data_IF_323155765087
#
_entry.id   IF_323155765087
#
_cell.length_a   1.000
_cell.length_b   1.000
_cell.length_c   1.000
_cell.angle_alpha   90.00
_cell.angle_beta   90.00
_cell.angle_gamma   90.00
#
_symmetry.space_group_name_H-M   'P 1'
#
loop_
_entity.id
_entity.type
_entity.pdbx_description
1 polymer ?
#
# COMPACT_ATOMS: atom_id res chain seq x y z
N UNK A 1 13.70 5.01 15.67
CA UNK A 1 12.40 6.24 15.27
C UNK A 1 12.17 6.97 14.38
N UNK A 2 11.03 7.08 13.94
CA UNK A 2 10.79 7.59 12.47
C UNK A 2 10.85 9.12 13.34
N UNK A 3 11.31 9.49 12.28
CA UNK A 3 11.66 11.61 12.58
C UNK A 3 10.41 12.29 12.00
N UNK A 4 9.70 11.64 10.91
CA UNK A 4 8.42 12.32 10.76
C UNK A 4 7.06 12.20 10.75
N UNK A 5 6.93 12.67 12.12
CA UNK A 5 5.55 12.41 12.71
C UNK A 5 4.72 13.36 12.71
N UNK A 6 3.48 13.27 11.88
CA UNK A 6 2.42 14.13 11.54
C UNK A 6 1.93 14.45 13.01
N UNK A 7 1.70 16.01 12.37
CA UNK A 7 0.99 16.65 13.60
C UNK A 7 -0.32 15.99 13.88
N UNK A 8 -1.76 16.03 14.82
CA UNK A 8 -3.17 15.53 14.91
C UNK A 8 -3.84 16.73 13.73
N UNK A 9 -3.10 18.01 13.71
CA UNK A 9 -4.07 18.59 12.56
C UNK A 9 -3.37 18.46 11.13
N UNK A 10 -2.30 18.28 10.74
CA UNK A 10 -2.07 17.66 9.58
C UNK A 10 -2.20 16.47 9.51
N UNK A 11 -2.60 15.46 9.91
CA UNK A 11 -3.39 13.84 9.37
C UNK A 11 -4.69 14.07 9.76
N UNK A 12 -5.63 15.69 10.55
CA UNK A 12 -6.96 15.71 9.89
C UNK A 12 -7.16 16.82 8.81
N UNK A 13 -5.91 17.07 8.59
CA UNK A 13 -6.02 17.82 7.23
C UNK A 13 -6.22 17.06 6.02
N UNK A 14 -4.60 15.64 5.54
CA UNK A 14 -4.60 15.05 4.99
C UNK A 14 -5.62 14.14 4.31
N UNK A 15 -6.27 13.61 5.76
CA UNK A 15 -7.79 13.04 5.63
C UNK A 15 -8.97 13.43 5.12
N UNK A 16 -9.16 14.79 5.35
CA UNK A 16 -10.14 15.39 4.94
C UNK A 16 -9.78 15.95 3.12
N UNK A 17 -8.54 16.53 2.62
CA UNK A 17 -8.27 16.25 1.38
C UNK A 17 -8.35 14.83 0.75
N UNK A 18 -7.73 14.08 1.30
CA UNK A 18 -7.82 12.79 0.24
C UNK A 18 -9.20 12.28 0.45
N UNK A 19 -9.94 12.03 1.35
CA UNK A 19 -11.78 11.84 1.38
C UNK A 19 -11.98 12.93 0.18
N UNK A 20 -12.48 14.11 0.29
CA UNK A 20 -13.07 15.00 -1.22
C UNK A 20 -12.37 14.54 -2.07
N UNK A 21 -10.76 14.07 -2.65
CA UNK A 21 -10.66 13.62 -3.94
C UNK A 21 -11.36 12.44 -4.63
N UNK A 22 -10.91 11.36 -3.31
CA UNK A 22 -11.24 9.79 -3.12
C UNK A 22 -13.01 9.83 -3.00
N UNK A 23 -13.71 10.80 -3.16
CA UNK A 23 -15.40 11.05 -3.32
C UNK A 23 -15.90 10.50 -4.96
N UNK A 24 -14.37 11.24 -5.63
CA UNK A 24 -14.80 11.61 -7.30
C UNK A 24 -13.88 10.09 -8.20
N UNK A 25 -13.54 8.93 -7.06
CA UNK A 25 -12.78 7.73 -8.02
C UNK A 25 -13.85 6.57 -7.52
N UNK A 26 -13.91 6.01 -8.77
CA UNK A 26 -15.27 5.11 -8.54
C UNK A 26 -14.32 3.66 -7.85
N UNK A 27 -14.61 2.96 -7.01
CA UNK A 27 -14.43 1.78 -5.99
C UNK A 27 -13.75 0.77 -7.29
N UNK A 28 -12.31 -0.12 -6.91
CA UNK A 28 -11.67 -0.56 -8.15
C UNK A 28 -12.06 -2.12 -7.87
N UNK A 29 -11.98 -2.57 -8.98
CA UNK A 29 -11.81 -3.91 -8.54
C UNK A 29 -10.41 -4.57 -9.33
N UNK A 30 -9.78 -5.47 -8.30
CA UNK A 30 -8.45 -5.51 -8.41
C UNK A 30 -8.37 -7.47 -8.31
N UNK A 31 -7.00 -8.11 -8.96
CA UNK A 31 -6.65 -9.43 -8.42
C UNK A 31 -5.46 -9.72 -8.15
N UNK A 32 -4.97 -10.56 -7.27
CA UNK A 32 -3.43 -10.75 -7.36
C UNK A 32 -3.27 -11.71 -9.07
N UNK A 33 -1.68 -11.63 -9.30
CA UNK A 33 -0.64 -12.22 -10.16
C UNK A 33 -0.41 -13.51 -8.98
N UNK A 34 0.30 -14.40 -10.00
CA UNK A 34 1.21 -15.30 -9.46
C UNK A 34 2.36 -15.15 -8.36
N UNK A 35 2.53 -15.95 -7.29
CA UNK A 35 3.52 -15.45 -6.42
C UNK A 35 5.02 -15.07 -7.12
N UNK A 36 5.70 -14.16 -6.82
CA UNK A 36 7.07 -13.72 -7.16
C UNK A 36 7.99 -14.07 -6.33
N UNK A 37 9.07 -14.70 -6.17
CA UNK A 37 10.19 -15.25 -5.14
C UNK A 37 11.51 -13.90 -5.92
N UNK A 38 11.87 -12.78 -5.29
CA UNK A 38 12.87 -11.62 -4.87
C UNK A 38 13.56 -12.48 -4.40
N UNK A 39 14.65 -11.40 -4.31
CA UNK A 39 16.08 -11.97 -3.58
C UNK A 39 16.01 -11.68 -2.61
N UNK A 40 14.61 -11.10 -1.36
CA UNK A 40 14.72 -10.86 -0.20
C UNK A 40 13.33 -11.25 0.39
N UNK A 41 12.16 -11.47 -0.53
CA UNK A 41 11.06 -11.43 -0.04
C UNK A 41 10.45 -12.33 -1.23
N UNK A 42 9.17 -12.90 -0.66
CA UNK A 42 7.85 -13.74 -1.24
C UNK A 42 6.79 -12.65 -1.18
N UNK A 43 6.23 -12.09 -2.45
CA UNK A 43 5.14 -11.36 -2.73
C UNK A 43 3.74 -11.88 -3.65
N UNK A 44 3.08 -11.34 -3.74
CA UNK A 44 1.68 -11.23 -4.69
C UNK A 44 1.65 -10.20 -5.63
N UNK A 45 1.79 -9.94 -6.89
CA UNK A 45 1.41 -8.70 -7.60
C UNK A 45 -0.06 -8.48 -7.60
N UNK A 46 -0.52 -7.29 -7.75
CA UNK A 46 -1.72 -6.81 -8.09
C UNK A 46 -2.29 -6.01 -9.18
N UNK A 47 -3.18 -6.41 -10.13
CA UNK A 47 -3.53 -5.29 -11.46
C UNK A 47 -5.19 -5.50 -11.01
N UNK A 48 -5.41 -5.09 -12.18
CA UNK A 48 -4.61 -4.01 -12.81
C UNK A 48 -3.66 -2.34 -12.46
N UNK A 49 -2.43 -2.75 -13.26
CA UNK A 49 -1.59 -1.55 -12.80
C UNK A 49 -2.23 -0.21 -12.83
N UNK A 50 -2.61 0.67 -14.21
CA UNK A 50 -3.15 1.90 -14.52
C UNK A 50 -4.40 2.23 -13.20
N UNK A 51 -5.22 1.70 -13.07
CA UNK A 51 -6.47 2.35 -12.21
C UNK A 51 -5.59 2.63 -10.25
N UNK A 52 -4.58 1.54 -10.55
CA UNK A 52 -4.05 1.45 -9.03
C UNK A 52 -3.27 2.70 -8.84
N UNK A 53 -2.26 2.92 -9.85
CA UNK A 53 -1.61 3.65 -9.79
C UNK A 53 -1.94 5.20 -10.16
N UNK A 54 -3.74 5.48 -11.09
CA UNK A 54 -4.53 6.50 -11.01
C UNK A 54 -5.19 6.85 -9.01
N UNK A 55 -5.19 5.71 -8.77
CA UNK A 55 -5.48 5.97 -7.52
C UNK A 55 -4.53 6.05 -6.33
N UNK A 56 -2.99 5.76 -6.55
CA UNK A 56 -2.09 6.10 -5.61
C UNK A 56 -1.76 7.67 -6.35
N UNK A 57 -1.66 8.04 -7.53
CA UNK A 57 -1.41 9.41 -7.72
C UNK A 57 -2.72 10.52 -6.99
N UNK A 58 -3.47 10.37 -7.18
CA UNK A 58 -5.01 11.29 -6.12
C UNK A 58 -4.52 11.11 -4.29
N UNK A 59 -4.25 10.32 -4.12
CA UNK A 59 -4.15 10.25 -2.87
C UNK A 59 -2.30 10.90 -2.35
N UNK A 60 -1.43 10.49 -3.60
CA UNK A 60 -0.74 11.30 -3.27
C UNK A 60 -0.58 12.64 -3.23
N UNK A 61 -1.75 13.11 -4.40
CA UNK A 61 -1.99 14.60 -4.49
C UNK A 61 -2.88 15.42 -3.40
N UNK A 62 -3.48 14.42 -2.67
CA UNK A 62 -4.43 15.02 -1.32
C UNK A 62 -2.76 15.12 -0.30
N UNK A 63 -2.14 14.67 -0.52
CA UNK A 63 -0.99 14.26 0.85
C UNK A 63 -0.28 16.28 0.42
N UNK A 64 0.24 15.78 -0.94
CA UNK A 64 1.24 17.11 -1.42
C UNK A 64 0.35 18.43 -1.30
N UNK A 65 -1.46 18.45 -1.20
CA UNK A 65 -2.01 19.87 -0.94
C UNK A 65 -1.90 20.10 0.79
N UNK A 66 -0.83 19.22 1.87
CA UNK A 66 -1.35 19.84 3.10
C UNK A 66 0.41 19.57 3.19
N UNK A 67 1.29 18.40 3.26
CA UNK A 67 1.85 18.24 2.78
C UNK A 67 3.65 19.10 2.11
N UNK A 68 4.24 19.22 2.33
CA UNK A 68 5.94 20.13 1.56
C UNK A 68 6.67 18.17 0.80
N UNK A 69 6.97 18.41 -0.23
CA UNK A 69 7.34 17.55 -1.02
C UNK A 69 8.36 16.94 -0.14
N UNK A 70 9.28 17.52 0.59
CA UNK A 70 10.70 17.06 1.02
C UNK A 70 10.04 16.52 2.18
N UNK A 71 8.92 16.34 3.07
CA UNK A 71 8.67 15.68 4.23
C UNK A 71 7.48 14.24 3.83
N UNK A 72 7.64 13.78 2.19
CA UNK A 72 7.55 12.52 2.29
C UNK A 72 8.63 11.79 1.85
N UNK A 73 8.64 10.73 3.25
CA UNK A 73 9.25 9.75 3.47
C UNK A 73 9.69 9.19 1.96
N UNK A 74 11.05 9.13 1.74
CA UNK A 74 11.23 7.57 0.97
C UNK A 74 11.99 6.69 1.38
N UNK A 75 11.35 5.39 1.50
CA UNK A 75 12.57 4.65 2.11
C UNK A 75 13.57 3.97 0.86
N UNK A 76 14.61 3.68 1.50
CA UNK A 76 15.92 3.48 1.24
C UNK A 76 15.37 2.56 0.14
N UNK A 77 16.01 2.55 -1.42
CA UNK A 77 15.57 1.62 -2.08
C UNK A 77 14.16 2.16 -3.09
N UNK A 78 13.68 3.03 -2.63
CA UNK A 78 12.22 3.46 -3.33
C UNK A 78 12.37 4.99 -3.59
N UNK A 79 13.79 5.08 -4.41
CA UNK A 79 14.20 6.02 -5.14
C UNK A 79 13.94 6.09 -7.12
N UNK A 80 13.21 4.99 -7.20
CA UNK A 80 12.28 4.96 -8.39
C UNK A 80 11.41 4.96 -8.44
N UNK A 81 10.44 6.48 -9.08
CA UNK A 81 9.39 6.33 -9.26
C UNK A 81 8.55 5.59 -9.94
N UNK A 82 8.77 3.99 -9.98
CA UNK A 82 7.90 2.92 -10.64
C UNK A 82 7.32 2.42 -9.26
N UNK A 83 5.74 2.49 -9.57
CA UNK A 83 5.23 1.73 -9.02
C UNK A 83 4.86 0.27 -8.84
N UNK A 84 5.07 -0.38 -8.25
CA UNK A 84 5.06 -1.82 -8.44
C UNK A 84 3.53 -2.55 -7.26
N UNK A 85 2.85 -2.08 -7.64
CA UNK A 85 1.59 -2.94 -6.71
C UNK A 85 1.70 -4.22 -6.03
N UNK A 86 1.89 -4.55 -4.94
CA UNK A 86 2.13 -5.75 -4.50
C UNK A 86 1.32 -6.09 -2.92
N UNK A 87 1.69 -7.29 -2.58
CA UNK A 87 1.12 -7.76 -1.04
C UNK A 87 1.96 -8.98 -0.60
N UNK A 88 2.84 -8.39 -0.12
CA UNK A 88 4.67 -8.81 0.46
C UNK A 88 3.66 -10.10 1.62
N UNK A 89 4.29 -11.46 1.24
CA UNK A 89 4.13 -12.55 1.95
C UNK A 89 4.72 -12.81 3.29
N UNK A 90 5.99 -12.80 2.36
CA UNK A 90 7.16 -12.84 3.59
C UNK A 90 8.21 -12.58 3.08
N UNK A 91 9.31 -12.26 4.04
CA UNK A 91 10.64 -11.28 4.18
C UNK A 91 11.81 -12.43 4.20
N UNK A 92 12.76 -12.78 4.09
CA UNK A 92 13.73 -13.32 4.25
C UNK A 92 14.77 -12.80 5.10
N UNK A 93 14.71 -12.93 6.48
CA UNK A 93 15.39 -12.49 7.83
C UNK A 93 17.20 -12.69 7.62
N UNK A 94 18.06 -13.74 6.70
CA UNK A 94 19.22 -14.66 7.24
C UNK A 94 19.21 -14.92 5.93
N UNK A 95 20.69 -14.86 5.34
CA UNK A 95 21.06 -15.45 4.02
C UNK A 95 20.97 -17.19 3.90
N UNK A 96 20.13 -17.77 2.50
CA UNK A 96 20.31 -19.31 2.08
C UNK A 96 20.08 -19.30 1.22
N UNK A 97 19.72 -20.81 0.91
CA UNK A 97 19.54 -21.02 -0.51
C UNK A 97 18.09 -21.19 -1.20
N UNK A 98 18.11 -20.04 -2.10
CA UNK A 98 16.35 -19.87 -2.70
C UNK A 98 16.17 -21.23 -3.16
N UNK A 99 16.92 -22.00 -3.47
CA UNK A 99 16.12 -23.42 -4.70
C UNK A 99 15.15 -24.26 -3.71
N UNK A 100 15.19 -24.79 -2.61
CA UNK A 100 14.63 -25.26 -1.98
C UNK A 100 12.52 -24.37 -1.63
N UNK A 101 12.96 -23.35 -1.59
CA UNK A 101 11.72 -22.40 -1.31
C UNK A 101 11.41 -22.41 -3.35
N UNK A 102 11.86 -22.01 -4.04
CA UNK A 102 11.14 -22.28 -5.22
C UNK A 102 10.53 -23.63 -5.91
N UNK A 103 11.26 -24.35 -5.14
CA UNK A 103 10.38 -26.07 -5.67
C UNK A 103 9.59 -26.08 -5.04
N UNK A 104 9.32 -25.56 -3.89
CA UNK A 104 8.43 -25.41 -2.99
C UNK A 104 7.01 -24.35 -3.72
N UNK A 105 6.98 -23.11 -4.15
CA UNK A 105 6.39 -22.38 -4.68
C UNK A 105 5.86 -22.70 -5.83
N UNK A 106 6.44 -23.63 -7.11
CA UNK A 106 6.22 -23.80 -8.12
C UNK A 106 4.86 -25.18 -7.95
N UNK A 107 4.80 -25.44 -6.79
CA UNK A 107 3.54 -26.83 -6.39
C UNK A 107 2.42 -26.15 -5.79
N UNK A 108 2.79 -25.06 -5.52
CA UNK A 108 1.77 -24.13 -5.35
C UNK A 108 0.78 -23.86 -6.24
N UNK A 109 -1.01 -24.10 -6.23
CA UNK A 109 -1.80 -24.17 -7.20
C UNK A 109 -2.86 -23.21 -6.84
N UNK A 110 -2.83 -22.03 -6.38
CA UNK A 110 -3.77 -21.12 -6.37
C UNK A 110 -3.83 -20.38 -7.72
N UNK A 111 -5.54 -20.32 -7.83
CA UNK A 111 -5.88 -19.34 -8.63
C UNK A 111 -6.14 -17.77 -8.18
N UNK A 112 -6.08 -17.00 -9.28
CA UNK A 112 -6.20 -15.43 -8.53
C UNK A 112 -7.50 -15.41 -7.74
N UNK A 113 -7.18 -14.29 -6.41
CA UNK A 113 -8.05 -13.71 -5.91
C UNK A 113 -8.49 -12.61 -6.28
N UNK A 114 -10.11 -11.73 -6.99
CA UNK A 114 -10.67 -10.88 -7.27
C UNK A 114 -10.94 -10.23 -5.68
N UNK A 115 -10.75 -8.76 -5.41
CA UNK A 115 -10.89 -7.82 -4.71
C UNK A 115 -11.39 -6.84 -4.93
N UNK A 116 -12.28 -5.92 -4.03
CA UNK A 116 -12.58 -4.72 -4.51
C UNK A 116 -12.07 -3.66 -3.61
N UNK A 117 -11.20 -2.73 -4.12
CA UNK A 117 -11.02 -1.69 -3.08
C UNK A 117 -12.07 -0.53 -3.13
N UNK A 118 -12.66 -0.74 -1.59
CA UNK A 118 -13.79 0.16 -1.16
C UNK A 118 -13.10 1.25 -0.23
N UNK A 119 -12.19 1.18 0.41
CA UNK A 119 -11.56 2.24 1.31
C UNK A 119 -9.80 2.14 0.82
N UNK A 120 -9.03 3.37 1.42
CA UNK A 120 -7.71 3.40 1.62
C UNK A 120 -7.82 3.84 3.30
N UNK A 121 -6.62 2.70 3.65
CA UNK A 121 -6.43 3.31 5.27
C UNK A 121 -5.29 4.24 5.32
N UNK A 122 -5.29 5.08 6.27
CA UNK A 122 -4.45 6.02 6.91
C UNK A 122 -3.93 5.57 8.02
N UNK A 123 -2.74 5.23 8.62
CA UNK A 123 -2.19 4.59 9.57
C UNK A 123 -0.72 4.81 10.07
N UNK A 124 -0.72 4.67 11.28
CA UNK A 124 0.13 5.13 12.26
C UNK A 124 1.20 3.91 11.74
N UNK A 125 2.33 3.39 11.37
CA UNK A 125 3.20 2.82 11.26
C UNK A 125 4.68 3.33 12.15
N UNK A 126 4.80 2.26 13.13
CA UNK A 126 6.55 2.14 13.93
C UNK A 126 6.97 1.32 13.59
N UNK A 127 8.50 1.09 13.70
CA UNK A 127 9.02 0.39 13.68
C UNK A 127 10.16 0.13 15.59
N UNK A 128 9.92 -0.81 16.21
CA UNK A 128 10.25 -1.15 17.46
C UNK A 128 10.90 -1.98 17.28
N UNK A 129 12.64 -2.16 17.24
CA UNK A 129 13.76 -3.78 17.56
C UNK A 129 13.19 -4.51 16.19
N UNK A 130 13.32 -3.54 15.01
CA UNK A 130 12.85 -4.56 14.07
C UNK A 130 11.20 -5.19 13.58
N UNK A 131 10.93 -4.96 14.44
CA UNK A 131 8.84 -5.09 14.54
C UNK A 131 8.37 -3.77 13.88
N UNK A 132 7.57 -4.24 12.93
CA UNK A 132 6.74 -3.06 12.73
C UNK A 132 5.46 -3.49 13.26
N UNK A 133 4.88 -2.30 13.48
CA UNK A 133 3.26 -2.39 14.34
C UNK A 133 2.59 -1.22 13.41
N UNK A 134 1.08 -1.62 13.50
CA UNK A 134 0.54 -0.45 13.17
C UNK A 134 -0.85 0.35 13.83
N UNK A 135 -0.79 0.92 13.90
CA UNK A 135 -1.90 2.02 14.96
C UNK A 135 -2.93 2.73 14.41
N UNK A 136 -3.73 3.28 15.06
CA UNK A 136 -4.84 3.99 14.42
C UNK A 136 -5.61 4.36 13.11
N UNK A 137 -6.06 3.10 12.66
CA UNK A 137 -6.41 3.25 11.39
C UNK A 137 -7.69 4.41 11.26
N UNK A 138 -7.31 4.80 10.29
CA UNK A 138 -8.31 5.56 9.95
C UNK A 138 -9.04 5.11 7.94
N UNK A 139 -10.21 4.73 8.17
CA UNK A 139 -10.80 4.39 6.64
C UNK A 139 -11.19 5.53 5.91
N UNK A 140 -11.10 5.88 5.08
CA UNK A 140 -11.42 6.74 4.03
C UNK A 140 -11.87 5.77 2.85
N UNK A 141 -13.21 6.20 2.64
CA UNK A 141 -13.59 5.45 1.71
C UNK A 141 -13.59 6.09 0.22
N UNK A 142 -13.29 4.93 -0.60
CA UNK A 142 -13.15 5.50 -2.30
C UNK A 142 -14.75 5.16 -3.20
N UNK A 143 -15.00 6.48 -3.77
CA UNK A 143 -16.46 6.75 -4.32
C UNK A 143 -17.14 7.51 -3.36
N UNK A 144 -18.00 7.86 -3.76
CA UNK A 144 -19.32 8.95 -3.31
C UNK A 144 -19.90 7.48 -2.34
N UNK A 145 -19.39 7.77 -1.23
CA UNK A 145 -20.58 6.64 0.28
C UNK A 145 -22.28 6.99 -0.25
N UNK A 146 -22.52 6.08 -1.21
CA UNK A 146 -23.92 5.82 -1.21
C UNK A 146 -24.67 5.36 0.32
N UNK A 147 -24.63 6.67 1.09
CA UNK A 147 -25.29 6.31 2.15
C UNK A 147 -26.84 6.83 1.50
N UNK A 148 -27.60 4.99 1.55
CA UNK A 148 -28.69 4.83 0.82
C UNK A 148 -28.49 3.64 0.88
N UNK A 149 -29.54 2.69 1.28
CA UNK A 149 -30.17 1.86 1.74
C UNK A 149 -30.16 1.68 3.12
#
# INVERSE_FOLDING_TARGET
VFTDELTPEERAAIEAEVLGRLAEVSPLTVHTGPEVLASDSVYLPIGPLEPLAELRAVIRAGILAVLDESRLYALPGQETDVFEPHVSIAYCNADGPSDPLRERLARVDVGPVELRIKHVSLLSLRNDDHKWSWSDEVRIPVGRNQLGE
#
